data_IF_560347375990
#
_entry.id   IF_560347375990
#
_cell.length_a   1.000
_cell.length_b   1.000
_cell.length_c   1.000
_cell.angle_alpha   90.00
_cell.angle_beta   90.00
_cell.angle_gamma   90.00
#
_symmetry.space_group_name_H-M   'P 1'
#
loop_
_entity.id
_entity.type
_entity.pdbx_description
1 polymer ?
#
# COMPACT_ATOMS: atom_id res chain seq x y z
N UNK A 1 39.06 61.81 -10.01
CA UNK A 1 39.51 62.97 -9.27
C UNK A 1 37.95 63.77 -9.91
N UNK A 2 37.86 64.07 -8.50
CA UNK A 2 37.27 65.51 -8.41
C UNK A 2 36.53 66.05 -9.48
N UNK A 3 35.11 66.88 -9.34
CA UNK A 3 35.05 68.08 -8.13
C UNK A 3 33.47 68.36 -8.68
N UNK A 4 32.72 68.91 -7.38
CA UNK A 4 32.11 69.59 -7.38
C UNK A 4 30.76 69.83 -7.35
N UNK A 5 29.40 69.81 -6.68
CA UNK A 5 28.03 70.51 -6.56
C UNK A 5 28.62 70.99 -5.46
N UNK A 6 28.28 72.87 -5.63
CA UNK A 6 28.36 73.84 -4.55
C UNK A 6 27.22 74.75 -4.74
N UNK A 7 26.32 74.65 -3.78
CA UNK A 7 25.48 75.98 -3.12
C UNK A 7 24.06 76.70 -4.29
N UNK A 8 23.18 76.79 -3.59
CA UNK A 8 22.78 77.60 -3.32
C UNK A 8 21.85 77.93 -1.98
N UNK A 9 22.14 79.13 -1.36
CA UNK A 9 21.58 79.06 0.06
C UNK A 9 20.98 80.69 -0.45
N UNK A 10 19.95 80.90 0.31
CA UNK A 10 18.82 82.20 0.81
C UNK A 10 17.70 81.76 1.87
N UNK A 11 17.99 81.06 2.89
CA UNK A 11 17.86 82.05 4.28
C UNK A 11 16.51 82.79 4.26
N UNK A 12 15.50 82.17 5.21
CA UNK A 12 15.85 82.91 6.60
C UNK A 12 14.84 81.69 7.48
N UNK A 13 15.14 81.49 8.68
CA UNK A 13 13.97 81.30 9.56
C UNK A 13 14.50 79.82 10.71
N UNK A 14 15.63 80.51 11.23
CA UNK A 14 15.76 80.37 12.84
C UNK A 14 15.19 80.09 13.74
N UNK A 15 14.07 78.70 14.09
CA UNK A 15 13.96 78.71 15.41
C UNK A 15 13.91 77.19 16.07
N UNK A 16 14.21 76.81 17.30
CA UNK A 16 14.36 75.36 17.73
C UNK A 16 14.51 74.27 16.90
N UNK A 17 15.82 74.23 17.19
CA UNK A 17 16.07 72.26 18.03
C UNK A 17 15.32 72.25 18.77
N UNK A 18 14.09 71.60 18.81
CA UNK A 18 13.45 70.83 19.49
C UNK A 18 13.86 69.42 19.56
N UNK A 19 14.69 69.12 20.51
CA UNK A 19 15.87 67.97 21.01
C UNK A 19 14.89 67.00 20.48
N UNK A 20 14.68 65.75 19.83
CA UNK A 20 14.31 64.36 19.94
C UNK A 20 15.50 63.70 20.61
N UNK A 21 15.53 63.67 21.76
CA UNK A 21 16.19 62.95 22.65
C UNK A 21 16.13 61.45 22.13
N UNK A 22 16.74 61.14 20.99
CA UNK A 22 16.83 59.58 20.63
C UNK A 22 17.57 59.42 21.90
N UNK A 23 16.43 57.98 22.53
CA UNK A 23 16.89 57.50 23.79
C UNK A 23 17.43 56.54 23.62
N UNK A 24 18.82 56.85 23.84
CA UNK A 24 20.11 55.51 23.44
C UNK A 24 20.00 54.41 24.75
N UNK A 25 19.27 53.14 24.51
CA UNK A 25 19.22 52.06 25.85
C UNK A 25 20.73 52.04 26.21
N UNK A 26 21.06 51.95 27.60
CA UNK A 26 21.92 51.67 28.50
C UNK A 26 22.93 50.66 27.70
N UNK A 27 24.78 50.57 27.48
CA UNK A 27 25.40 49.41 27.59
C UNK A 27 24.95 48.10 28.18
N UNK A 28 24.08 48.26 29.23
CA UNK A 28 23.90 47.03 30.14
C UNK A 28 23.14 46.50 29.36
N UNK A 29 21.98 47.22 28.75
CA UNK A 29 20.59 46.80 27.87
C UNK A 29 20.95 46.02 26.77
N UNK A 30 22.17 46.84 26.10
CA UNK A 30 22.19 46.36 24.87
C UNK A 30 23.10 45.04 25.02
N UNK A 31 23.75 45.36 25.57
CA UNK A 31 24.63 43.76 26.14
C UNK A 31 23.73 42.46 26.47
N UNK A 32 22.66 42.78 27.06
CA UNK A 32 21.28 42.26 27.48
C UNK A 32 20.72 41.01 26.11
N UNK A 33 20.32 42.38 25.73
CA UNK A 33 19.66 42.22 24.09
C UNK A 33 20.65 41.30 23.35
N UNK A 34 21.43 41.71 23.37
CA UNK A 34 22.35 40.27 22.30
C UNK A 34 22.82 39.08 23.09
N UNK A 35 22.90 38.78 24.18
CA UNK A 35 23.32 37.97 25.05
C UNK A 35 21.52 36.77 24.75
N UNK A 36 20.68 37.11 25.06
CA UNK A 36 19.36 36.75 24.45
C UNK A 36 18.64 36.73 22.70
N UNK A 37 19.53 37.19 22.41
CA UNK A 37 19.54 37.63 20.64
C UNK A 37 20.35 35.97 20.09
N UNK A 38 21.63 35.37 20.78
CA UNK A 38 22.70 34.62 20.85
C UNK A 38 21.94 33.49 21.21
N UNK A 39 21.38 33.55 22.69
CA UNK A 39 20.31 32.28 22.75
C UNK A 39 19.28 31.99 21.74
N UNK A 40 18.50 32.94 21.29
CA UNK A 40 17.75 32.63 19.95
C UNK A 40 18.84 32.25 19.36
N UNK A 41 19.59 32.33 18.56
CA UNK A 41 20.39 31.80 17.11
C UNK A 41 20.63 30.52 17.90
N UNK A 42 21.09 30.37 18.45
CA UNK A 42 21.54 28.98 19.32
C UNK A 42 20.38 27.80 19.30
N UNK A 43 19.37 28.27 19.82
CA UNK A 43 18.00 27.13 19.85
C UNK A 43 17.59 26.90 18.30
N UNK A 44 17.44 28.53 17.28
CA UNK A 44 17.31 28.06 15.93
C UNK A 44 18.43 27.34 15.47
N UNK A 45 19.60 27.54 15.35
CA UNK A 45 20.51 26.05 15.35
C UNK A 45 20.24 24.63 15.60
N UNK A 46 19.95 24.75 16.77
CA UNK A 46 19.54 23.24 17.30
C UNK A 46 18.74 22.51 16.59
N UNK A 47 17.37 23.70 16.37
CA UNK A 47 16.16 23.06 15.70
C UNK A 47 16.34 22.65 14.42
N UNK A 48 17.62 23.51 13.43
CA UNK A 48 17.55 23.07 12.15
C UNK A 48 18.28 21.69 12.16
N UNK A 49 19.11 21.76 12.74
CA UNK A 49 20.09 20.65 13.12
C UNK A 49 19.50 19.13 13.58
N UNK A 50 18.27 18.95 14.15
CA UNK A 50 17.25 18.62 14.47
C UNK A 50 16.16 17.70 13.53
N UNK A 51 15.90 18.66 12.64
CA UNK A 51 15.13 18.60 11.40
C UNK A 51 15.95 18.00 10.41
N UNK A 52 16.83 17.99 10.18
CA UNK A 52 17.74 17.22 9.03
C UNK A 52 17.98 15.46 9.76
N UNK A 53 18.22 15.55 11.12
CA UNK A 53 18.22 14.40 11.42
C UNK A 53 16.81 13.53 11.55
N UNK A 54 15.67 13.84 11.78
CA UNK A 54 14.67 13.82 11.23
C UNK A 54 13.90 13.56 9.91
N UNK A 55 14.53 14.59 8.65
CA UNK A 55 13.93 14.17 7.15
C UNK A 55 15.20 12.86 6.89
N UNK A 56 16.64 13.03 7.43
CA UNK A 56 16.94 11.54 7.41
C UNK A 56 16.75 10.79 7.71
N UNK A 57 16.23 10.28 9.00
CA UNK A 57 15.30 9.17 9.46
C UNK A 57 13.96 8.67 9.04
N UNK A 58 13.41 9.77 8.37
CA UNK A 58 12.14 9.79 7.92
C UNK A 58 12.44 9.06 6.62
N UNK A 59 13.17 9.15 5.43
CA UNK A 59 13.90 9.04 4.10
C UNK A 59 14.53 7.35 4.39
N UNK A 60 15.21 6.94 5.63
CA UNK A 60 15.67 5.70 6.06
C UNK A 60 14.50 4.44 6.50
N UNK A 61 13.25 5.09 6.86
CA UNK A 61 11.78 4.53 6.91
C UNK A 61 11.51 4.12 5.95
N UNK A 62 11.44 5.24 5.16
CA UNK A 62 10.88 4.54 3.71
C UNK A 62 11.62 3.69 3.32
N UNK A 63 12.75 3.96 2.64
CA UNK A 63 13.42 2.82 2.45
C UNK A 63 13.06 1.37 2.96
N UNK A 64 13.40 1.35 4.05
CA UNK A 64 13.53 -0.12 4.67
C UNK A 64 11.83 -0.34 4.35
N UNK A 65 10.72 0.90 4.23
CA UNK A 65 9.36 0.52 3.83
C UNK A 65 9.46 -0.48 2.41
N UNK A 66 9.81 0.46 1.12
CA UNK A 66 10.41 -0.27 0.37
C UNK A 66 10.99 -1.93 0.16
N UNK A 67 12.14 -1.85 0.81
CA UNK A 67 12.81 -3.45 1.14
C UNK A 67 12.20 -4.14 1.69
N UNK A 68 11.04 -3.71 2.74
CA UNK A 68 10.23 -5.04 3.66
C UNK A 68 9.05 -5.37 1.88
N UNK A 69 8.61 -4.63 1.73
CA UNK A 69 7.51 -4.93 0.87
C UNK A 69 8.64 -5.44 -0.39
N UNK A 70 9.61 -5.48 -1.35
CA UNK A 70 10.30 -6.81 -1.75
C UNK A 70 10.35 -7.66 -1.36
N UNK A 71 10.91 -7.88 -0.01
CA UNK A 71 11.40 -9.49 0.75
C UNK A 71 10.02 -9.71 0.68
N UNK A 72 8.73 -9.06 1.59
CA UNK A 72 7.74 -10.10 1.03
C UNK A 72 6.99 -10.44 0.27
N UNK A 73 7.19 -9.81 -1.47
CA UNK A 73 7.15 -10.66 -2.44
C UNK A 73 7.84 -11.82 -3.10
N UNK A 74 9.22 -11.42 -2.51
CA UNK A 74 10.05 -12.25 -2.73
C UNK A 74 9.39 -13.97 -1.52
N UNK A 75 9.20 -13.64 -0.54
CA UNK A 75 8.57 -14.42 0.24
C UNK A 75 7.67 -15.18 -0.66
N UNK A 76 6.46 -14.39 -0.58
CA UNK A 76 5.38 -14.97 -0.80
C UNK A 76 5.56 -15.69 -2.41
N UNK A 77 6.49 -15.54 -3.42
CA UNK A 77 7.13 -16.41 -4.37
C UNK A 77 7.58 -17.41 -3.89
N UNK A 78 8.17 -17.35 -3.39
CA UNK A 78 9.11 -18.34 -2.48
C UNK A 78 8.31 -19.95 -1.78
N UNK A 79 7.32 -18.85 -1.14
CA UNK A 79 6.26 -19.99 -0.65
C UNK A 79 5.67 -20.72 -1.61
N UNK A 80 4.95 -20.18 -2.65
CA UNK A 80 4.58 -20.80 -3.40
C UNK A 80 4.86 -21.65 -4.38
N UNK A 81 6.24 -21.58 -4.76
CA UNK A 81 7.71 -22.57 -5.56
C UNK A 81 7.83 -23.80 -4.60
N UNK A 82 7.61 -23.52 -3.38
CA UNK A 82 8.33 -24.45 -1.91
C UNK A 82 6.43 -25.59 -2.52
N UNK A 83 5.63 -24.81 -2.52
CA UNK A 83 4.03 -25.44 -2.65
C UNK A 83 4.11 -26.41 -4.24
N UNK A 84 4.56 -25.83 -5.21
CA UNK A 84 4.57 -26.11 -6.43
C UNK A 84 5.41 -27.75 -6.32
N UNK A 85 6.70 -27.71 -5.74
CA UNK A 85 7.19 -28.69 -5.91
C UNK A 85 7.29 -29.99 -4.79
N UNK A 86 6.42 -29.00 -3.61
CA UNK A 86 5.26 -30.56 -3.07
C UNK A 86 4.62 -31.34 -3.97
N UNK A 87 3.41 -30.75 -4.26
CA UNK A 87 2.49 -31.20 -5.39
C UNK A 87 3.24 -32.01 -6.53
N UNK A 88 4.52 -31.06 -7.27
CA UNK A 88 4.62 -32.35 -8.54
C UNK A 88 5.36 -33.29 -7.45
N UNK A 89 6.43 -33.33 -5.99
CA UNK A 89 6.25 -34.57 -5.33
C UNK A 89 5.38 -35.45 -5.23
N UNK A 90 4.45 -35.01 -4.67
CA UNK A 90 3.31 -36.09 -4.81
C UNK A 90 2.49 -36.60 -5.72
N UNK A 91 2.30 -36.34 -6.88
CA UNK A 91 1.72 -36.13 -8.15
C UNK A 91 2.75 -37.81 -8.27
N UNK A 92 4.04 -37.36 -8.42
CA UNK A 92 4.95 -38.54 -9.00
C UNK A 92 4.59 -39.86 -7.68
N UNK A 93 4.58 -39.43 -6.70
CA UNK A 93 4.01 -40.71 -5.34
C UNK A 93 2.61 -41.46 -6.25
N UNK A 94 1.59 -40.46 -6.37
CA UNK A 94 0.63 -40.72 -6.88
C UNK A 94 0.57 -41.87 -8.37
N UNK A 95 1.51 -41.27 -8.58
CA UNK A 95 1.68 -41.90 -10.03
C UNK A 95 2.42 -43.78 -9.87
N UNK A 96 3.43 -43.59 -9.08
CA UNK A 96 4.21 -44.20 -8.30
C UNK A 96 2.93 -45.69 -7.73
N UNK A 97 2.14 -45.33 -6.77
CA UNK A 97 0.97 -46.02 -6.66
C UNK A 97 0.07 -46.61 -7.10
N UNK A 98 -0.47 -46.02 -8.13
CA UNK A 98 -0.82 -46.56 -9.27
C UNK A 98 -0.42 -47.66 -10.36
N UNK A 99 1.22 -47.70 -10.67
CA UNK A 99 1.66 -48.34 -11.43
C UNK A 99 1.85 -49.60 -10.45
N UNK A 100 1.68 -49.75 -9.18
CA UNK A 100 2.24 -50.41 -7.90
C UNK A 100 1.00 -51.69 -7.78
N UNK A 101 -0.09 -51.02 -8.12
CA UNK A 101 -1.63 -51.40 -8.25
C UNK A 101 -1.79 -52.26 -9.53
N UNK A 102 -0.94 -51.80 -10.39
CA UNK A 102 -1.20 -52.37 -11.96
C UNK A 102 -0.43 -53.52 -12.22
N UNK A 103 0.66 -53.60 -11.17
CA UNK A 103 1.38 -54.67 -11.28
C UNK A 103 1.04 -55.66 -10.29
N UNK A 104 0.40 -54.83 -9.09
CA UNK A 104 -0.42 -56.52 -8.29
C UNK A 104 -1.61 -57.33 -8.74
N UNK A 105 -2.50 -56.26 -9.66
CA UNK A 105 -3.75 -56.87 -10.59
C UNK A 105 -2.94 -57.99 -11.50
N UNK A 106 -1.79 -57.58 -12.50
CA UNK A 106 -1.29 -58.42 -13.22
C UNK A 106 -1.02 -59.91 -12.44
N UNK A 107 -0.20 -59.56 -11.31
CA UNK A 107 -0.08 -60.91 -10.59
C UNK A 107 -0.92 -61.58 -10.19
N UNK A 108 -2.50 -61.04 -9.58
CA UNK A 108 -3.31 -61.51 -9.11
C UNK A 108 -3.85 -62.19 -10.43
N UNK A 109 -3.81 -62.05 -11.61
CA UNK A 109 -4.49 -62.44 -13.13
C UNK A 109 -3.66 -63.42 -13.42
N UNK A 110 -2.31 -63.62 -13.14
CA UNK A 110 -1.36 -64.63 -13.83
C UNK A 110 -1.37 -66.09 -12.64
N UNK A 111 -1.80 -65.33 -11.13
CA UNK A 111 -1.95 -66.91 -10.14
C UNK A 111 -2.99 -67.48 -9.63
N UNK A 112 -4.05 -66.39 -10.64
CA UNK A 112 -5.73 -67.29 -11.20
C UNK A 112 -5.38 -68.33 -11.67
N UNK A 113 -4.94 -68.14 -13.26
CA UNK A 113 -4.22 -68.69 -14.66
C UNK A 113 -3.66 -69.71 -13.65
N UNK A 114 -2.52 -69.69 -13.31
CA UNK A 114 -1.54 -70.84 -12.88
C UNK A 114 -2.15 -72.00 -11.67
N UNK A 115 -3.15 -71.44 -11.20
CA UNK A 115 -4.27 -72.30 -10.49
C UNK A 115 -4.83 -72.97 -10.80
N UNK A 116 -5.96 -72.50 -12.43
CA UNK A 116 -6.55 -73.26 -12.87
C UNK A 116 -5.80 -74.67 -13.60
N UNK A 117 -4.75 -74.23 -14.50
CA UNK A 117 -3.93 -75.21 -14.44
C UNK A 117 -3.44 -76.42 -13.97
N UNK A 118 -2.93 -76.15 -12.56
CA UNK A 118 -2.93 -77.03 -11.30
C UNK A 118 -4.02 -78.21 -11.29
N UNK A 119 -5.04 -77.30 -11.18
CA UNK A 119 -6.18 -78.09 -10.94
C UNK A 119 -6.46 -79.31 -12.37
N UNK A 120 -6.12 -79.23 -13.55
CA UNK A 120 -6.13 -80.24 -13.87
C UNK A 120 -7.30 -79.33 -15.46
N UNK A 121 -7.83 -78.24 -15.21
CA UNK A 121 -8.04 -77.84 -15.92
C UNK A 121 -7.99 -77.80 -17.42
N UNK A 122 -6.47 -77.20 -17.65
CA UNK A 122 -5.84 -77.30 -18.63
C UNK A 122 -5.86 -78.64 -19.33
N UNK A 123 -5.47 -79.89 -18.58
CA UNK A 123 -5.86 -81.22 -19.00
C UNK A 123 -6.78 -81.92 -20.09
N UNK A 124 -8.02 -81.21 -19.57
CA UNK A 124 -9.66 -81.24 -19.71
C UNK A 124 -9.25 -80.57 -21.40
N UNK A 125 -9.07 -79.39 -21.29
CA UNK A 125 -8.88 -78.61 -22.56
C UNK A 125 -7.67 -79.30 -23.41
N UNK A 126 -7.10 -79.73 -22.91
CA UNK A 126 -6.14 -80.65 -24.06
C UNK A 126 -6.41 -82.09 -24.59
N UNK A 127 -7.80 -82.32 -23.87
CA UNK A 127 -8.28 -83.58 -24.62
C UNK A 127 -9.22 -82.47 -25.70
N UNK A 128 -10.01 -81.30 -25.08
CA UNK A 128 -10.27 -81.03 -26.54
C UNK A 128 -9.71 -80.53 -27.74
N UNK A 129 -8.18 -80.31 -27.44
CA UNK A 129 -7.10 -79.33 -28.28
C UNK A 129 -7.38 -80.78 -29.35
N UNK A 130 -7.03 -81.99 -28.78
CA UNK A 130 -6.64 -83.17 -29.20
C UNK A 130 -8.04 -83.86 -30.48
N UNK A 131 -9.09 -83.47 -29.55
CA UNK A 131 -10.11 -83.93 -30.10
C UNK A 131 -10.89 -82.80 -31.54
N UNK A 132 -10.84 -81.60 -31.37
CA UNK A 132 -10.30 -80.46 -32.46
C UNK A 132 -9.71 -81.28 -33.48
N UNK A 133 -8.10 -81.00 -33.06
CA UNK A 133 -7.38 -81.08 -34.24
C UNK A 133 -7.23 -82.74 -34.87
N UNK A 134 -7.89 -83.68 -34.60
CA UNK A 134 -8.11 -85.04 -35.07
C UNK A 134 -9.86 -84.42 -35.77
N UNK A 135 -10.57 -83.78 -35.38
CA UNK A 135 -11.90 -83.37 -36.59
C UNK A 135 -12.12 -82.25 -36.57
N UNK A 136 -11.06 -81.92 -37.95
CA UNK A 136 -12.14 -80.75 -39.03
C UNK A 136 -12.68 -79.34 -38.17
N UNK A 137 -11.92 -78.69 -36.95
CA UNK A 137 -12.36 -77.96 -36.26
C UNK A 137 -11.70 -76.40 -36.44
N UNK A 138 -12.37 -75.40 -36.59
CA UNK A 138 -11.42 -74.14 -36.49
C UNK A 138 -10.72 -73.97 -35.78
N UNK A 139 -9.45 -73.18 -35.75
CA UNK A 139 -8.23 -73.32 -34.86
C UNK A 139 -8.07 -71.73 -34.59
N UNK A 140 -9.04 -71.27 -35.17
CA UNK A 140 -9.84 -69.72 -34.18
C UNK A 140 -10.79 -69.66 -33.40
N UNK A 141 -10.80 -70.66 -32.96
CA UNK A 141 -12.24 -71.07 -31.46
C UNK A 141 -11.35 -70.83 -30.59
N UNK A 142 -12.18 -69.02 -29.73
CA UNK A 142 -11.45 -68.49 -28.47
C UNK A 142 -11.33 -69.42 -27.38
N UNK A 143 -12.07 -70.25 -27.63
CA UNK A 143 -12.23 -71.57 -25.86
C UNK A 143 -10.94 -71.61 -26.03
N UNK A 144 -10.23 -72.59 -27.18
CA UNK A 144 -9.10 -73.21 -27.54
C UNK A 144 -7.64 -72.45 -27.68
N UNK A 145 -7.80 -70.79 -27.90
CA UNK A 145 -6.59 -69.90 -28.53
C UNK A 145 -6.65 -69.35 -26.96
N UNK A 146 -7.68 -69.42 -25.54
CA UNK A 146 -7.51 -68.68 -24.71
C UNK A 146 -6.79 -69.88 -23.26
N UNK A 147 -7.07 -71.34 -23.84
CA UNK A 147 -6.41 -72.23 -23.47
C UNK A 147 -5.04 -72.34 -23.55
N UNK A 148 -5.32 -72.43 -25.01
CA UNK A 148 -3.27 -72.71 -25.49
C UNK A 148 -2.00 -71.93 -25.39
N UNK A 149 -2.71 -70.74 -25.07
CA UNK A 149 -2.05 -69.04 -24.97
C UNK A 149 -1.95 -68.53 -23.45
N UNK A 150 -2.86 -68.45 -23.33
CA UNK A 150 -3.80 -67.55 -21.99
C UNK A 150 -2.65 -67.48 -21.11
N UNK A 151 -1.83 -68.98 -20.49
CA UNK A 151 -0.87 -68.38 -19.48
C UNK A 151 -0.13 -67.84 -19.56
N UNK A 152 0.81 -67.91 -21.14
CA UNK A 152 1.98 -67.38 -21.51
C UNK A 152 1.38 -65.63 -21.83
N UNK A 153 0.28 -65.15 -22.53
CA UNK A 153 -0.11 -64.14 -22.21
C UNK A 153 0.00 -63.22 -20.71
N UNK A 154 -0.65 -64.29 -19.56
CA UNK A 154 -0.58 -63.65 -18.80
C UNK A 154 0.79 -63.59 -17.86
N UNK A 155 1.73 -64.42 -18.44
CA UNK A 155 3.11 -64.39 -17.87
C UNK A 155 4.13 -62.99 -18.75
N UNK A 156 3.63 -62.84 -19.69
CA UNK A 156 4.22 -61.87 -20.62
C UNK A 156 4.00 -60.19 -20.15
N UNK A 157 2.52 -60.13 -19.57
CA UNK A 157 1.34 -59.44 -19.34
C UNK A 157 2.29 -58.47 -17.79
N UNK A 158 2.54 -60.23 -17.05
CA UNK A 158 2.90 -59.33 -15.58
C UNK A 158 4.83 -59.46 -15.79
N UNK A 159 4.93 -59.83 -16.68
CA UNK A 159 6.39 -59.86 -16.78
C UNK A 159 6.73 -57.84 -17.10
N UNK A 160 6.16 -57.56 -18.25
CA UNK A 160 6.07 -55.79 -19.17
C UNK A 160 5.29 -55.36 -17.65
N UNK A 161 4.38 -55.49 -17.03
CA UNK A 161 3.95 -54.76 -15.78
C UNK A 161 5.22 -54.65 -14.46
N UNK A 162 5.98 -55.64 -14.44
CA UNK A 162 7.58 -55.14 -13.41
C UNK A 162 8.43 -54.90 -13.81
N UNK A 163 8.52 -54.77 -15.50
CA UNK A 163 9.57 -53.96 -16.00
C UNK A 163 9.05 -52.29 -16.16
N UNK A 164 7.55 -52.28 -16.02
CA UNK A 164 7.16 -50.97 -16.10
C UNK A 164 7.24 -50.35 -15.00
N UNK A 165 7.04 -51.08 -13.18
CA UNK A 165 7.49 -50.75 -12.46
C UNK A 165 8.60 -50.11 -12.23
N UNK A 166 9.32 -51.18 -12.49
CA UNK A 166 11.08 -50.75 -12.28
C UNK A 166 11.57 -49.72 -13.19
N UNK A 167 10.98 -49.54 -14.51
CA UNK A 167 11.41 -48.37 -14.93
C UNK A 167 11.13 -46.80 -14.30
N UNK A 168 9.38 -46.96 -13.95
CA UNK A 168 8.73 -45.77 -13.37
C UNK A 168 9.66 -45.59 -12.29
N UNK A 169 10.13 -46.27 -11.41
CA UNK A 169 10.66 -46.40 -9.86
C UNK A 169 11.84 -45.60 -10.15
N UNK A 170 12.85 -46.04 -11.53
CA UNK A 170 13.91 -45.18 -11.67
C UNK A 170 13.76 -43.64 -12.14
N UNK A 171 12.99 -43.75 -12.76
CA UNK A 171 12.78 -42.46 -12.99
C UNK A 171 12.36 -41.45 -12.27
N UNK A 172 11.30 -42.17 -11.41
CA UNK A 172 10.41 -41.26 -10.20
C UNK A 172 11.43 -40.85 -9.26
N UNK A 173 12.48 -41.97 -8.51
CA UNK A 173 13.23 -41.57 -7.58
C UNK A 173 14.50 -40.72 -7.68
N UNK A 174 14.96 -40.64 -9.17
CA UNK A 174 15.76 -39.33 -9.81
C UNK A 174 15.19 -38.29 -9.17
N UNK A 175 13.96 -38.11 -9.88
CA UNK A 175 12.77 -36.96 -9.80
C UNK A 175 12.55 -36.37 -8.80
N UNK A 176 12.33 -37.61 -7.63
CA UNK A 176 12.15 -37.16 -6.20
C UNK A 176 13.51 -36.61 -5.34
N UNK A 177 14.82 -37.01 -5.73
CA UNK A 177 15.54 -36.64 -5.27
C UNK A 177 16.02 -35.09 -5.65
N UNK A 178 15.92 -35.16 -6.75
CA UNK A 178 16.07 -33.60 -7.42
C UNK A 178 15.25 -32.81 -6.91
N UNK A 179 13.72 -33.56 -6.74
CA UNK A 179 12.88 -31.89 -5.78
C UNK A 179 13.05 -32.11 -4.28
N UNK A 180 13.61 -33.21 -3.64
CA UNK A 180 14.27 -32.57 -2.42
C UNK A 180 15.21 -31.85 -2.64
N UNK A 181 16.22 -32.29 -2.67
CA UNK A 181 17.57 -31.01 -3.13
C UNK A 181 16.82 -29.39 -3.15
N UNK A 182 15.84 -29.56 -4.51
CA UNK A 182 15.23 -28.17 -4.49
C UNK A 182 14.50 -27.72 -3.30
N UNK A 183 13.65 -28.24 -2.66
CA UNK A 183 12.82 -28.23 -1.55
C UNK A 183 13.81 -27.83 -0.58
N UNK A 184 14.48 -28.31 0.16
CA UNK A 184 15.82 -28.11 0.55
C UNK A 184 16.29 -26.19 0.39
N UNK A 185 16.84 -26.13 -0.43
CA UNK A 185 17.21 -25.09 -0.76
C UNK A 185 16.22 -24.01 -0.72
N UNK A 186 15.26 -24.27 -0.96
CA UNK A 186 13.66 -23.09 -0.92
C UNK A 186 13.65 -22.96 0.15
N UNK A 187 13.81 -23.82 0.96
CA UNK A 187 13.19 -23.93 2.51
C UNK A 187 14.92 -22.84 3.15
N UNK A 188 15.47 -23.31 2.75
CA UNK A 188 17.09 -22.43 3.22
C UNK A 188 16.77 -21.04 3.06
N UNK A 189 16.60 -20.91 2.12
CA UNK A 189 16.68 -19.30 1.25
C UNK A 189 15.25 -18.58 1.86
N UNK A 190 14.04 -19.25 2.35
CA UNK A 190 12.57 -18.64 3.07
C UNK A 190 12.86 -18.33 4.67
N UNK A 191 13.64 -19.20 5.02
CA UNK A 191 14.02 -18.90 6.37
C UNK A 191 15.18 -17.99 6.40
N UNK A 192 15.80 -17.64 5.29
CA UNK A 192 16.92 -16.54 5.45
C UNK A 192 16.32 -15.19 5.16
N UNK A 193 15.35 -15.31 4.13
CA UNK A 193 14.20 -13.76 3.74
C UNK A 193 13.68 -13.64 5.04
N UNK A 194 12.91 -14.76 6.48
CA UNK A 194 12.23 -14.13 7.22
C UNK A 194 13.35 -13.85 8.34
N UNK A 195 14.71 -14.54 8.08
CA UNK A 195 15.72 -13.64 9.19
C UNK A 195 15.75 -12.44 8.56
N UNK A 196 16.13 -12.01 7.19
CA UNK A 196 16.37 -10.48 7.12
C UNK A 196 15.65 -9.25 6.99
N UNK A 197 14.01 -10.08 6.89
CA UNK A 197 12.79 -9.43 6.94
C UNK A 197 12.66 -8.79 8.85
N UNK A 198 12.67 -9.50 9.53
CA UNK A 198 12.48 -9.61 11.23
C UNK A 198 14.23 -8.62 11.15
N UNK A 199 15.05 -9.01 11.07
CA UNK A 199 16.16 -7.89 11.44
C UNK A 199 15.43 -6.62 10.72
N UNK A 200 15.21 -6.13 9.42
CA UNK A 200 14.59 -4.58 8.64
C UNK A 200 13.38 -4.66 9.39
N UNK A 201 12.45 -5.25 9.96
CA UNK A 201 11.67 -5.12 11.26
C UNK A 201 12.05 -4.32 12.31
N UNK A 202 13.02 -4.90 13.57
CA UNK A 202 13.52 -3.99 14.51
C UNK A 202 14.02 -3.12 14.02
N UNK A 203 14.98 -2.83 12.85
CA UNK A 203 15.81 -1.46 12.67
C UNK A 203 14.51 -0.17 12.10
N UNK A 204 13.47 -0.68 11.55
CA UNK A 204 12.15 0.43 11.41
C UNK A 204 11.83 0.92 12.72
N UNK A 205 11.71 -0.17 13.78
CA UNK A 205 10.40 0.47 15.17
C UNK A 205 12.26 0.86 15.73
N UNK A 206 13.47 1.10 15.73
CA UNK A 206 14.64 1.68 16.16
C UNK A 206 14.73 3.39 15.52
N UNK A 207 14.53 3.43 14.07
CA UNK A 207 14.25 4.42 13.28
C UNK A 207 13.20 5.28 13.53
N UNK A 208 11.78 4.44 14.05
CA UNK A 208 10.49 4.99 14.54
C UNK A 208 10.51 5.76 16.12
N UNK A 209 11.69 4.94 16.89
CA UNK A 209 11.73 5.38 17.91
C UNK A 209 13.19 6.83 18.12
N UNK A 210 13.52 6.78 17.08
CA UNK A 210 14.70 8.12 17.28
C UNK A 210 14.08 9.28 16.28
N UNK A 211 13.30 9.27 15.34
CA UNK A 211 12.10 9.99 15.47
C UNK A 211 11.37 10.55 16.14
N UNK A 212 10.85 10.09 17.50
CA UNK A 212 9.85 10.45 18.28
C UNK A 212 10.89 11.03 19.19
N UNK A 213 11.67 10.83 19.33
CA UNK A 213 13.16 11.61 20.17
C UNK A 213 13.06 13.02 19.52
N UNK A 214 13.39 13.06 18.57
CA UNK A 214 13.70 14.16 17.70
C UNK A 214 12.91 15.05 17.52
N UNK A 215 11.60 14.88 17.34
CA UNK A 215 10.35 15.18 17.22
C UNK A 215 10.14 15.97 19.02
N UNK A 216 10.32 15.24 20.23
CA UNK A 216 10.06 15.62 21.68
C UNK A 216 11.36 16.67 21.94
N UNK A 217 12.42 16.57 21.24
CA UNK A 217 13.33 17.33 21.46
C UNK A 217 13.17 19.19 21.05
N UNK A 218 12.72 18.73 19.42
CA UNK A 218 12.55 20.16 18.97
C UNK A 218 11.34 20.60 19.56
N UNK A 219 10.13 20.14 19.88
CA UNK A 219 9.23 20.44 20.94
C UNK A 219 9.85 21.03 22.07
N UNK A 220 10.99 20.37 23.35
CA UNK A 220 11.80 21.54 23.82
C UNK A 220 12.44 22.75 23.41
N UNK A 221 12.97 22.26 22.36
CA UNK A 221 13.86 23.50 22.49
C UNK A 221 12.87 24.98 22.08
N UNK A 222 12.06 24.39 21.02
CA UNK A 222 10.97 25.42 20.67
C UNK A 222 10.15 26.18 22.16
N UNK A 223 9.77 25.78 23.20
CA UNK A 223 9.63 25.93 24.78
C UNK A 223 10.33 26.68 24.48
N UNK A 224 11.69 26.30 25.20
CA UNK A 224 13.19 27.06 25.31
C UNK A 224 12.90 28.66 24.77
N UNK A 225 13.01 28.69 23.48
CA UNK A 225 13.29 29.80 22.46
C UNK A 225 11.98 30.76 22.80
N UNK A 226 11.00 29.80 23.19
CA UNK A 226 9.34 30.72 23.47
C UNK A 226 9.83 31.43 24.86
N UNK A 227 10.46 31.08 25.73
CA UNK A 227 10.40 31.59 27.17
C UNK A 227 11.83 32.40 26.88
N UNK A 228 12.87 32.71 25.90
CA UNK A 228 13.42 33.43 25.88
C UNK A 228 13.00 35.02 24.96
N UNK A 229 12.17 34.79 23.81
CA UNK A 229 11.25 35.57 23.34
C UNK A 229 10.32 36.42 24.18
N UNK A 230 9.62 35.47 25.25
CA UNK A 230 8.88 36.18 26.40
C UNK A 230 9.79 37.29 26.66
N UNK A 231 11.19 36.92 27.74
CA UNK A 231 12.14 37.54 28.26
C UNK A 231 12.14 38.82 27.21
N UNK A 232 12.72 38.27 26.33
CA UNK A 232 13.06 39.91 25.62
C UNK A 232 11.63 40.40 25.32
N UNK A 233 10.86 40.21 25.35
CA UNK A 233 9.07 41.15 24.99
C UNK A 233 9.08 41.59 26.35
N UNK A 234 9.40 41.39 27.32
CA UNK A 234 8.94 42.12 28.68
C UNK A 234 9.73 42.88 29.03
N UNK A 235 11.28 42.67 28.39
CA UNK A 235 12.82 43.90 28.76
C UNK A 235 12.43 44.60 28.30
N UNK A 236 11.27 44.22 26.53
CA UNK A 236 11.52 45.89 25.47
C UNK A 236 10.23 46.45 26.22
N UNK A 237 9.23 45.88 26.60
CA UNK A 237 7.81 46.58 27.30
C UNK A 237 8.78 47.35 28.74
N UNK A 238 9.30 47.13 29.72
CA UNK A 238 10.13 47.35 30.22
C UNK A 238 10.26 49.02 30.19
N UNK A 239 11.63 48.68 29.00
CA UNK A 239 12.39 50.16 28.69
C UNK A 239 11.47 50.98 27.86
N UNK A 240 10.21 50.56 27.42
CA UNK A 240 9.47 51.57 27.07
C UNK A 240 8.40 52.27 28.11
N UNK A 241 8.07 51.59 29.29
CA UNK A 241 7.35 52.25 30.28
C UNK A 241 8.23 52.70 31.05
N UNK A 242 10.30 52.61 31.04
CA UNK A 242 10.79 53.35 31.91
C UNK A 242 11.35 54.83 30.84
N UNK A 243 10.93 55.03 29.63
CA UNK A 243 10.93 55.87 28.62
C UNK A 243 10.13 56.73 28.91
N UNK A 244 8.91 56.18 28.83
CA UNK A 244 7.07 57.14 29.00
C UNK A 244 7.36 57.87 31.26
N UNK A 245 7.79 56.96 31.88
CA UNK A 245 8.17 57.85 32.98
C UNK A 245 9.16 58.73 33.10
N UNK A 246 9.92 58.68 32.14
CA UNK A 246 11.14 60.02 32.23
C UNK A 246 10.88 60.70 31.67
N UNK A 247 9.91 60.95 30.13
CA UNK A 247 9.50 61.31 29.50
C UNK A 247 7.77 62.28 30.23
N UNK A 248 7.05 61.92 31.52
CA UNK A 248 6.07 62.16 32.04
C UNK A 248 6.81 63.05 33.29
N UNK A 249 8.00 63.26 33.92
CA UNK A 249 8.88 64.25 34.37
C UNK A 249 7.82 65.58 34.45
N UNK A 250 7.37 66.47 34.82
CA UNK A 250 7.22 67.64 34.39
C UNK A 250 8.04 68.87 35.27
N UNK A 251 9.46 69.39 33.86
CA UNK A 251 10.24 70.55 34.13
C UNK A 251 9.06 71.39 34.24
N UNK A 252 8.64 72.73 35.03
CA UNK A 252 7.46 73.79 35.07
C UNK A 252 7.53 74.49 34.00
N UNK A 253 6.27 74.49 34.32
CA UNK A 253 5.52 76.30 33.64
C UNK A 253 5.13 76.05 31.87
N UNK A 254 3.79 75.67 31.87
CA UNK A 254 2.75 76.80 31.36
C UNK A 254 1.53 76.10 31.21
N UNK A 255 0.26 76.43 31.36
CA UNK A 255 -1.37 76.01 31.38
C UNK A 255 -1.98 76.91 30.15
N UNK A 256 -1.57 76.12 29.08
CA UNK A 256 -2.71 77.10 27.81
C UNK A 256 -3.32 75.87 26.95
N UNK A 257 -4.96 75.95 27.59
CA UNK A 257 -5.53 75.87 26.84
C UNK A 257 -5.97 74.60 25.55
N UNK A 258 -7.20 73.79 25.89
CA UNK A 258 -8.49 72.87 24.32
C UNK A 258 -7.99 73.59 23.63
N UNK A 259 -7.51 72.72 22.46
CA UNK A 259 -9.00 72.48 21.30
C UNK A 259 -8.56 71.25 20.30
N UNK A 260 -10.13 70.55 19.87
CA UNK A 260 -9.82 69.60 19.62
C UNK A 260 -8.90 69.21 18.29
N UNK A 261 -8.45 67.59 17.94
CA UNK A 261 -8.03 67.63 16.60
C UNK A 261 -8.83 66.39 15.99
N UNK A 262 -9.20 66.15 15.04
CA UNK A 262 -10.05 65.42 14.49
C UNK A 262 -9.45 63.45 14.09
N UNK A 263 -10.13 62.74 14.30
CA UNK A 263 -9.67 61.57 14.58
C UNK A 263 -10.39 61.70 12.87
N UNK A 264 -9.33 61.31 11.58
CA UNK A 264 -9.07 60.91 10.38
C UNK A 264 -9.53 59.16 10.55
N UNK A 265 -10.59 59.12 10.31
CA UNK A 265 -10.83 57.61 10.18
C UNK A 265 -10.67 56.65 8.89
N UNK A 266 -9.81 55.33 9.00
CA UNK A 266 -9.82 54.36 7.55
C UNK A 266 -9.90 53.34 8.27
N UNK A 267 -11.20 53.15 7.85
CA UNK A 267 -11.94 51.61 8.17
C UNK A 267 -11.58 51.08 6.49
N UNK A 268 -11.23 49.98 6.06
CA UNK A 268 -11.37 49.02 5.30
C UNK A 268 -11.26 47.80 5.58
N UNK A 269 -12.81 47.18 6.09
CA UNK A 269 -14.09 46.55 4.43
C UNK A 269 -13.05 44.94 3.56
N UNK A 270 -13.76 44.59 4.64
CA UNK A 270 -14.45 42.99 3.95
C UNK A 270 -15.85 43.93 3.49
N UNK A 271 -17.20 43.23 2.54
CA UNK A 271 -17.16 41.84 2.48
C UNK A 271 -17.82 41.30 0.93
N UNK A 272 -18.39 40.90 0.46
CA UNK A 272 -19.59 40.35 -0.56
C UNK A 272 -19.13 39.28 -1.25
N UNK A 273 -20.02 38.61 -2.43
CA UNK A 273 -21.27 38.12 -1.88
C UNK A 273 -20.97 36.49 -2.77
N UNK A 274 -22.13 35.90 -2.84
CA UNK A 274 -22.42 34.51 -3.48
C UNK A 274 -23.19 34.62 -5.08
N UNK A 275 -23.98 33.82 -5.55
CA UNK A 275 -24.51 32.21 -5.05
C UNK A 275 -24.60 31.80 -7.09
N UNK A 276 -24.66 30.46 -7.02
CA UNK A 276 -25.89 29.64 -7.18
C UNK A 276 -26.20 28.48 -7.20
N UNK A 277 -27.57 27.53 -7.08
CA UNK A 277 -27.56 26.30 -7.29
C UNK A 277 -27.89 25.83 -8.60
N UNK A 278 -27.48 24.53 -8.56
CA UNK A 278 -28.77 23.36 -9.06
C UNK A 278 -28.88 21.81 -8.66
N UNK A 279 -29.91 21.19 -9.12
CA UNK A 279 -30.32 19.70 -8.54
C UNK A 279 -31.10 19.25 -9.45
N UNK A 280 -30.52 17.61 -9.51
CA UNK A 280 -31.13 16.54 -10.27
C UNK A 280 -31.07 15.24 -9.40
N UNK A 281 -32.24 14.27 -9.96
CA UNK A 281 -32.47 12.72 -9.30
C UNK A 281 -32.48 12.03 -10.29
N UNK A 282 -32.11 10.64 -10.00
CA UNK A 282 -32.17 9.03 -10.45
C UNK A 282 -33.17 9.00 -11.48
N UNK A 283 -32.98 7.88 -12.16
CA UNK A 283 -33.03 6.53 -11.34
C UNK A 283 -32.30 5.22 -12.10
N UNK A 284 -32.55 4.19 -11.79
CA UNK A 284 -31.97 2.52 -11.80
C UNK A 284 -32.42 1.48 -13.04
N UNK A 285 -31.69 0.69 -13.23
CA UNK A 285 -32.33 -0.56 -13.63
C UNK A 285 -31.83 -1.77 -14.74
N UNK A 286 -31.06 -2.65 -14.41
CA UNK A 286 -31.63 -4.05 -15.15
C UNK A 286 -30.70 -4.59 -15.85
N UNK A 287 -30.14 -5.45 -15.41
CA UNK A 287 -29.80 -7.20 -15.55
C UNK A 287 -29.88 -7.96 -17.20
N UNK A 288 -29.35 -8.72 -17.32
CA UNK A 288 -28.68 -10.00 -18.26
C UNK A 288 -27.61 -10.41 -18.93
N UNK A 289 -26.72 -11.26 -19.01
CA UNK A 289 -27.09 -13.00 -18.46
C UNK A 289 -26.16 -13.89 -19.28
N UNK A 290 -25.02 -14.79 -18.81
CA UNK A 290 -24.74 -16.39 -18.69
C UNK A 290 -24.08 -16.72 -19.85
N UNK A 291 -22.63 -17.19 -19.66
CA UNK A 291 -21.60 -17.95 -20.61
C UNK A 291 -20.20 -18.06 -19.90
N UNK A 292 -20.05 -19.12 -19.83
CA UNK A 292 -18.85 -20.14 -18.92
C UNK A 292 -17.43 -20.70 -19.48
N UNK A 293 -16.65 -19.47 -18.79
CA UNK A 293 -14.90 -19.07 -18.85
C UNK A 293 -14.60 -19.63 -17.40
N UNK A 294 -13.12 -20.41 -16.95
CA UNK A 294 -12.52 -20.48 -16.01
C UNK A 294 -12.88 -19.53 -14.97
N UNK A 295 -13.05 -19.43 -13.73
CA UNK A 295 -13.23 -17.88 -12.66
C UNK A 295 -12.31 -16.85 -13.38
N UNK A 296 -10.90 -16.99 -13.63
CA UNK A 296 -10.11 -15.99 -14.04
C UNK A 296 -10.38 -15.78 -15.65
N UNK A 297 -10.05 -16.10 -16.43
CA UNK A 297 -10.84 -16.35 -17.68
C UNK A 297 -11.97 -15.59 -17.59
N UNK A 298 -13.14 -15.95 -17.12
CA UNK A 298 -14.21 -15.04 -17.27
C UNK A 298 -14.31 -14.12 -16.29
N UNK A 299 -13.22 -13.84 -15.48
CA UNK A 299 -13.09 -12.53 -14.21
C UNK A 299 -12.33 -11.42 -15.45
N UNK A 300 -11.08 -11.89 -16.52
CA UNK A 300 -10.44 -11.43 -17.28
C UNK A 300 -11.21 -11.04 -18.95
N UNK A 301 -12.37 -11.55 -18.85
CA UNK A 301 -13.10 -11.62 -19.96
C UNK A 301 -14.21 -10.66 -19.57
N UNK A 302 -14.55 -10.63 -18.67
CA UNK A 302 -15.37 -9.48 -18.29
C UNK A 302 -14.62 -8.27 -17.97
N UNK A 303 -13.53 -8.50 -17.39
CA UNK A 303 -12.55 -7.09 -17.51
C UNK A 303 -12.23 -6.56 -18.79
N UNK A 304 -12.44 -7.74 -19.64
CA UNK A 304 -11.38 -6.89 -20.91
C UNK A 304 -12.66 -6.53 -21.92
N UNK A 305 -14.11 -6.90 -21.67
CA UNK A 305 -15.18 -6.55 -22.73
C UNK A 305 -16.43 -5.49 -22.00
N UNK A 306 -16.31 -4.91 -20.49
CA UNK A 306 -17.03 -4.24 -20.30
C UNK A 306 -16.27 -3.05 -19.05
N UNK A 307 -15.24 -3.37 -18.48
CA UNK A 307 -14.39 -2.73 -17.51
C UNK A 307 -12.91 -2.02 -17.84
N UNK A 308 -12.15 -2.70 -18.14
CA UNK A 308 -11.00 -1.84 -18.91
C UNK A 308 -10.82 -1.86 -20.48
N UNK A 309 -11.16 -0.46 -20.86
CA UNK A 309 -10.34 0.12 -21.89
C UNK A 309 -10.22 1.62 -21.94
N UNK A 310 -9.62 2.05 -20.85
CA UNK A 310 -9.17 3.24 -20.83
C UNK A 310 -7.61 3.13 -21.33
N UNK A 311 -7.25 3.68 -22.32
CA UNK A 311 -5.85 3.82 -22.20
C UNK A 311 -5.27 4.70 -21.28
N UNK A 312 -4.33 4.43 -20.31
CA UNK A 312 -3.85 4.64 -19.34
C UNK A 312 -3.12 6.25 -19.48
N UNK A 313 -2.56 6.10 -20.55
CA UNK A 313 -2.47 7.16 -21.37
C UNK A 313 -3.49 8.59 -21.60
N UNK A 314 -4.79 8.02 -21.94
CA UNK A 314 -5.97 8.83 -21.80
C UNK A 314 -6.26 9.21 -21.02
N UNK A 315 -6.46 8.90 -19.17
CA UNK A 315 -6.21 9.24 -18.09
C UNK A 315 -5.83 10.68 -17.78
N UNK A 316 -6.57 11.65 -17.45
CA UNK A 316 -5.90 12.57 -17.17
C UNK A 316 -5.35 12.81 -15.90
N UNK A 317 -3.82 13.06 -15.50
CA UNK A 317 -3.35 13.24 -14.55
C UNK A 317 -4.26 14.27 -13.04
N UNK A 318 -4.64 14.45 -12.48
CA UNK A 318 -5.39 14.86 -11.75
C UNK A 318 -4.22 15.48 -10.52
N UNK A 319 -4.32 16.77 -10.24
CA UNK A 319 -3.23 17.38 -9.15
C UNK A 319 -3.86 17.17 -7.89
N UNK A 320 -2.90 17.11 -6.68
CA UNK A 320 -3.05 16.00 -5.61
C UNK A 320 -4.72 16.95 -4.96
N UNK A 321 -4.73 18.42 -4.91
CA UNK A 321 -5.69 19.45 -4.63
C UNK A 321 -6.81 18.57 -4.91
N UNK A 322 -7.13 17.93 -6.04
CA UNK A 322 -8.26 17.62 -6.57
C UNK A 322 -8.39 16.54 -6.30
N UNK A 323 -7.29 15.60 -6.14
CA UNK A 323 -7.46 14.30 -4.85
C UNK A 323 -8.04 14.01 -3.62
N UNK A 324 -7.61 14.95 -3.37
CA UNK A 324 -8.10 15.57 -1.88
C UNK A 324 -9.59 15.90 -1.59
N UNK A 325 -9.87 16.78 -2.96
CA UNK A 325 -11.28 17.22 -2.90
C UNK A 325 -12.47 15.77 -2.41
N UNK A 326 -11.63 15.28 -4.38
CA UNK A 326 -12.68 13.71 -4.52
C UNK A 326 -12.54 12.56 -2.79
N UNK A 327 -11.66 12.47 -2.31
CA UNK A 327 -11.46 12.36 -1.18
C UNK A 327 -12.94 12.05 0.11
N UNK A 328 -12.61 13.60 0.32
CA UNK A 328 -13.30 14.63 1.00
C UNK A 328 -15.07 13.99 0.37
N UNK A 329 -15.34 14.39 -0.85
CA UNK A 329 -16.70 14.02 -0.98
C UNK A 329 -16.96 13.13 -1.42
N UNK A 330 -16.44 11.89 -1.30
CA UNK A 330 -16.64 10.55 -1.41
C UNK A 330 -16.89 9.87 -0.19
N UNK A 331 -15.98 10.57 1.06
CA UNK A 331 -16.20 10.10 2.43
C UNK A 331 -17.51 11.17 3.23
N UNK A 332 -18.11 11.80 2.27
CA UNK A 332 -19.28 12.91 2.90
C UNK A 332 -20.31 11.68 2.43
N UNK A 333 -20.41 11.40 1.05
CA UNK A 333 -21.31 10.40 0.34
C UNK A 333 -21.66 9.01 1.02
N UNK A 334 -21.00 8.80 1.64
CA UNK A 334 -21.19 7.04 2.25
C UNK A 334 -20.84 7.16 3.64
N UNK A 335 -21.54 9.13 4.03
CA UNK A 335 -21.61 8.46 5.44
C UNK A 335 -20.53 8.84 6.55
N UNK A 336 -19.23 9.30 5.96
CA UNK A 336 -17.90 9.23 6.86
C UNK A 336 -17.24 10.19 6.70
N UNK A 337 -18.08 11.84 6.85
CA UNK A 337 -17.16 12.83 5.97
C UNK A 337 -15.92 13.22 7.12
N UNK A 338 -16.16 13.09 8.29
CA UNK A 338 -15.19 13.51 9.07
C UNK A 338 -13.56 12.50 9.21
N UNK A 339 -13.79 11.35 8.36
CA UNK A 339 -13.01 10.33 8.31
C UNK A 339 -12.31 10.21 7.12
N UNK A 340 -12.59 11.44 5.93
CA UNK A 340 -11.95 11.36 4.71
C UNK A 340 -10.82 11.20 4.63
N UNK A 341 -9.52 11.52 5.55
CA UNK A 341 -8.45 10.92 5.62
C UNK A 341 -8.00 9.16 5.61
N UNK A 342 -9.19 8.34 5.40
CA UNK A 342 -9.21 6.67 5.31
C UNK A 342 -8.76 6.93 4.09
N UNK A 343 -9.46 7.37 2.92
CA UNK A 343 -9.66 7.40 1.71
C UNK A 343 -8.45 8.13 0.56
N UNK A 344 -7.78 9.33 1.67
CA UNK A 344 -6.55 9.87 1.30
C UNK A 344 -5.20 8.98 1.95
N UNK A 345 -5.25 8.08 2.81
CA UNK A 345 -4.16 7.11 3.04
C UNK A 345 -4.73 5.96 2.14
N UNK A 346 -5.94 5.26 1.56
CA UNK A 346 -5.72 4.39 1.36
C UNK A 346 -5.31 4.55 -0.66
N UNK A 347 -5.60 5.91 -1.04
CA UNK A 347 -4.90 6.14 -2.68
C UNK A 347 -3.95 7.05 -2.70
N UNK A 348 -3.72 6.90 -1.60
CA UNK A 348 -1.53 7.24 -1.29
C UNK A 348 -0.91 5.87 -1.34
N UNK A 349 -1.31 5.11 -0.05
CA UNK A 349 -0.39 4.04 -0.26
C UNK A 349 -1.20 2.73 -1.34
N UNK A 350 -1.44 3.21 -2.21
CA UNK A 350 -2.41 2.49 -3.40
C UNK A 350 -1.59 2.29 -4.83
N UNK A 351 -1.71 4.22 -4.76
CA UNK A 351 -1.26 4.56 -6.17
C UNK A 351 -0.30 5.75 -6.06
N UNK A 352 -0.14 6.35 -4.52
CA UNK A 352 0.44 7.84 -4.46
C UNK A 352 -0.77 8.70 -5.26
N UNK A 353 -1.66 8.70 -4.76
CA UNK A 353 -3.20 9.35 -5.13
C UNK A 353 -2.77 9.56 -7.12
N UNK A 354 -2.90 8.31 -7.85
CA UNK A 354 -2.66 7.94 -9.30
C UNK A 354 -1.56 8.20 -10.23
N UNK A 355 -0.23 8.38 -9.04
CA UNK A 355 1.02 8.17 -10.33
C UNK A 355 1.35 7.03 -10.23
N UNK A 356 0.38 5.80 -10.01
CA UNK A 356 1.19 4.71 -10.08
C UNK A 356 -0.28 4.10 -10.52
N UNK A 357 -0.91 3.86 -11.60
CA UNK A 357 -2.49 3.26 -12.08
C UNK A 357 -2.19 1.58 -12.26
N UNK A 358 -1.13 1.07 -12.34
CA UNK A 358 -0.95 -0.11 -12.50
C UNK A 358 -0.85 -0.52 -14.00
N UNK A 359 -0.85 -2.19 -14.02
CA UNK A 359 -1.90 -3.27 -13.14
C UNK A 359 -0.01 -3.57 -12.37
N UNK A 360 -0.58 -3.68 -11.26
CA UNK A 360 0.20 -4.27 -9.94
C UNK A 360 0.67 -6.04 -10.32
N UNK A 361 1.11 -6.47 -9.25
CA UNK A 361 1.62 -7.66 -9.88
C UNK A 361 0.24 -8.68 -9.73
N UNK A 362 -0.73 -8.61 -8.81
CA UNK A 362 -1.64 -8.91 -8.56
C UNK A 362 -3.13 -9.01 -10.02
N UNK A 363 -2.82 -7.64 -10.61
CA UNK A 363 -3.84 -7.45 -11.94
C UNK A 363 -4.39 -6.41 -11.35
N UNK A 364 -4.28 -5.61 -10.14
CA UNK A 364 -5.31 -4.48 -9.39
C UNK A 364 -4.81 -3.05 -10.46
N UNK A 365 -5.91 -2.44 -10.55
CA UNK A 365 -5.90 -1.11 -11.78
C UNK A 365 -6.59 -0.29 -10.67
N UNK A 366 -6.09 1.54 -11.12
CA UNK A 366 -6.63 2.51 -11.10
C UNK A 366 -6.01 3.49 -9.81
N UNK A 367 -6.42 4.34 -9.71
CA UNK A 367 -5.88 5.06 -8.33
C UNK A 367 -6.04 4.40 -6.90
N UNK A 368 -7.04 3.59 -7.09
CA UNK A 368 -7.31 2.78 -5.86
C UNK A 368 -7.34 1.60 -5.71
N UNK A 369 -6.44 0.97 -6.62
CA UNK A 369 -5.99 -0.82 -7.28
C UNK A 369 -6.72 -1.28 -7.14
N UNK A 370 -8.19 -1.57 -7.34
CA UNK A 370 -9.53 -2.13 -7.22
C UNK A 370 -8.86 -3.67 -8.32
N UNK A 371 -9.23 -4.78 -7.61
CA UNK A 371 -8.67 -6.06 -8.71
C UNK A 371 -10.04 -5.88 -9.59
N UNK A 372 -10.44 -6.44 -10.63
CA UNK A 372 -11.35 -6.29 -11.92
C UNK A 372 -12.22 -7.07 -11.30
N UNK A 373 -12.16 -8.36 -10.66
CA UNK A 373 -13.34 -9.05 -9.50
C UNK A 373 -14.32 -7.80 -8.84
N UNK A 374 -13.11 -7.63 -8.39
CA UNK A 374 -13.91 -6.44 -7.01
C UNK A 374 -14.80 -5.71 -7.45
N UNK A 375 -14.14 -4.83 -8.56
CA UNK A 375 -14.86 -3.44 -9.56
C UNK A 375 -16.00 -4.17 -10.15
N UNK A 376 -16.46 -5.66 -10.29
CA UNK A 376 -17.85 -5.81 -10.62
C UNK A 376 -18.80 -5.65 -9.83
N UNK A 377 -18.56 -5.39 -8.18
CA UNK A 377 -19.54 -5.46 -7.41
C UNK A 377 -19.04 -4.07 -6.86
N UNK A 378 -18.51 -3.32 -7.06
CA UNK A 378 -18.27 -1.90 -6.36
C UNK A 378 -18.02 -0.44 -7.25
N UNK A 379 -17.66 -1.12 -8.47
CA UNK A 379 -17.24 0.10 -9.29
C UNK A 379 -18.26 1.07 -9.45
N UNK A 380 -18.42 2.63 -9.54
CA UNK A 380 -19.63 3.27 -9.65
C UNK A 380 -19.43 4.37 -10.84
N UNK A 381 -20.23 4.64 -11.72
CA UNK A 381 -20.15 5.94 -12.27
C UNK A 381 -20.13 7.11 -11.44
N UNK A 382 -18.92 7.63 -10.50
CA UNK A 382 -19.04 8.73 -9.99
C UNK A 382 -18.71 10.19 -10.37
N UNK A 383 -18.95 10.26 -11.61
CA UNK A 383 -18.93 11.41 -12.27
C UNK A 383 -20.20 11.49 -13.23
N UNK A 384 -20.75 10.57 -13.49
CA UNK A 384 -22.25 10.69 -14.37
C UNK A 384 -21.68 10.78 -15.46
N UNK A 385 -20.71 10.13 -16.17
CA UNK A 385 -20.34 10.02 -17.33
C UNK A 385 -21.17 9.65 -18.27
N UNK A 386 -21.67 7.94 -17.38
CA UNK A 386 -22.53 7.10 -17.92
C UNK A 386 -21.53 5.67 -18.20
N UNK A 387 -19.97 6.07 -18.13
CA UNK A 387 -19.27 4.59 -17.92
C UNK A 387 -18.58 4.24 -16.15
N UNK A 388 -18.55 2.86 -15.87
CA UNK A 388 -17.90 3.50 -14.34
C UNK A 388 -16.47 2.88 -14.53
N UNK A 389 -15.70 3.72 -14.45
CA UNK A 389 -13.94 3.61 -15.00
C UNK A 389 -13.13 3.24 -13.80
N UNK A 390 -12.54 1.81 -13.51
CA UNK A 390 -11.51 1.82 -12.37
C UNK A 390 -10.56 2.31 -12.86
N UNK A 391 -9.82 3.34 -14.31
CA UNK A 391 -9.17 4.16 -14.07
C UNK A 391 -8.89 5.73 -13.96
N UNK A 392 -10.64 5.89 -13.83
CA UNK A 392 -11.02 7.27 -13.45
C UNK A 392 -11.39 7.31 -11.67
N UNK A 393 -10.08 8.37 -11.62
CA UNK A 393 -10.31 8.91 -9.39
C UNK A 393 -11.41 9.22 -9.54
N UNK A 394 -12.53 9.81 -10.55
CA UNK A 394 -13.55 10.59 -9.83
C UNK A 394 -15.47 9.18 -9.79
N UNK A 395 -14.63 7.70 -10.28
CA UNK A 395 -15.31 7.07 -10.30
C UNK A 395 -14.43 5.29 -9.14
N UNK A 396 -13.25 5.77 -8.75
CA UNK A 396 -12.53 4.86 -8.44
C UNK A 396 -12.94 5.25 -6.74
N UNK A 397 -12.34 6.45 -6.42
CA UNK A 397 -12.57 6.67 -5.18
C UNK A 397 -13.56 7.06 -4.52
N UNK A 398 -14.66 7.07 -4.92
CA UNK A 398 -16.53 6.73 -4.62
C UNK A 398 -16.96 5.24 -4.45
N UNK A 399 -16.40 4.39 -5.42
CA UNK A 399 -16.12 2.77 -5.39
C UNK A 399 -15.33 2.76 -4.49
N UNK A 400 -14.53 2.83 -3.96
CA UNK A 400 -13.54 2.45 -2.58
C UNK A 400 -14.36 3.07 -1.42
N UNK A 401 -14.88 4.51 -1.41
CA UNK A 401 -15.87 4.88 0.01
C UNK A 401 -17.29 3.53 -0.02
N UNK A 402 -17.77 3.50 -1.36
CA UNK A 402 -19.11 2.35 -0.93
C UNK A 402 -18.07 1.12 -0.84
N UNK A 403 -17.43 0.77 -0.78
CA UNK A 403 -16.88 -0.89 -0.62
C UNK A 403 -16.39 -1.08 1.28
N UNK A 404 -15.73 0.24 1.34
CA UNK A 404 -15.78 0.44 3.13
C UNK A 404 -17.02 0.28 3.61
N UNK A 405 -18.16 1.05 2.93
CA UNK A 405 -18.90 1.17 3.69
C UNK A 405 -19.94 0.02 3.84
N UNK A 406 -20.22 -1.01 2.63
CA UNK A 406 -20.31 -2.17 2.96
C UNK A 406 -19.82 -3.10 3.30
N UNK A 407 -18.64 -3.10 4.20
CA UNK A 407 -17.41 -3.67 4.52
C UNK A 407 -17.41 -3.15 6.21
N UNK A 408 -18.51 -2.20 6.59
CA UNK A 408 -18.52 -1.93 7.88
C UNK A 408 -17.70 -0.68 8.10
N UNK A 409 -17.62 0.23 8.02
CA UNK A 409 -17.06 1.50 7.90
C UNK A 409 -18.61 2.45 7.56
N UNK A 410 -18.37 3.23 9.08
CA UNK A 410 -17.56 3.85 9.46
C UNK A 410 -17.73 2.94 10.97
N UNK A 411 -18.45 1.85 11.55
CA UNK A 411 -18.53 1.32 12.69
C UNK A 411 -17.42 0.23 13.14
N UNK A 412 -17.37 -0.07 11.61
CA UNK A 412 -15.74 -0.78 12.52
C UNK A 412 -14.80 -0.84 10.98
N UNK A 413 -13.93 0.37 11.60
CA UNK A 413 -12.88 0.51 10.46
C UNK A 413 -11.77 -0.64 10.54
N UNK A 414 -11.53 -1.51 11.07
CA UNK A 414 -10.55 -2.75 11.03
C UNK A 414 -11.07 -3.62 10.25
N UNK A 415 -12.67 -4.01 10.39
CA UNK A 415 -13.59 -4.70 9.44
C UNK A 415 -13.47 -4.30 7.91
N UNK A 416 -13.37 -3.00 7.91
CA UNK A 416 -13.72 -2.18 6.65
C UNK A 416 -12.28 -2.52 5.58
N UNK A 417 -11.02 -2.09 6.34
CA UNK A 417 -9.75 -2.18 6.00
C UNK A 417 -8.87 -3.27 5.36
N UNK A 418 -9.46 -4.60 6.60
CA UNK A 418 -9.28 -5.25 6.51
C UNK A 418 -10.12 -6.57 5.57
N UNK A 419 -11.07 -5.82 5.00
CA UNK A 419 -11.85 -6.60 3.63
C UNK A 419 -11.31 -5.99 2.32
N UNK A 420 -10.91 -4.47 2.71
CA UNK A 420 -10.37 -4.17 1.22
C UNK A 420 -8.89 -4.64 1.04
N UNK A 421 -7.94 -5.32 1.90
CA UNK A 421 -6.70 -5.38 1.82
C UNK A 421 -7.12 -6.85 3.06
N UNK A 422 -6.50 -8.01 3.38
CA UNK A 422 -6.61 -9.12 4.25
C UNK A 422 -5.50 -8.78 4.59
N UNK A 423 -4.73 -8.17 4.80
CA UNK A 423 -3.57 -7.97 5.58
C UNK A 423 -3.38 -6.94 7.08
N UNK A 424 -3.29 -7.59 8.18
CA UNK A 424 -3.09 -6.35 9.39
C UNK A 424 -2.38 -5.66 9.21
N UNK A 425 -1.05 -5.54 8.66
CA UNK A 425 0.04 -4.31 8.39
C UNK A 425 -0.67 -3.42 7.64
N UNK A 426 -1.85 -3.65 6.55
CA UNK A 426 -2.28 -2.92 5.77
C UNK A 426 -3.22 -1.90 6.52
N UNK A 427 -3.86 -2.43 7.15
CA UNK A 427 -4.79 -1.83 8.44
C UNK A 427 -3.99 -0.51 9.11
N UNK A 428 -3.32 -1.59 9.76
CA UNK A 428 -2.43 -0.39 10.58
C UNK A 428 -1.74 0.67 9.82
N UNK A 429 -1.33 0.52 8.45
CA UNK A 429 -0.67 1.61 7.68
C UNK A 429 -2.20 2.66 7.01
N UNK A 430 -2.98 2.18 7.05
CA UNK A 430 -4.13 2.99 6.82
C UNK A 430 -4.39 4.19 7.99
N UNK A 431 -4.46 3.29 8.70
CA UNK A 431 -5.28 3.76 9.89
C UNK A 431 -3.73 4.95 10.52
N UNK A 432 -2.69 4.58 10.69
CA UNK A 432 -1.68 5.92 11.19
C UNK A 432 -1.29 6.76 10.08
N UNK A 433 -1.67 6.46 8.51
CA UNK A 433 -1.41 7.69 8.04
C UNK A 433 -2.58 8.91 7.75
N UNK A 434 -3.84 8.13 7.87
CA UNK A 434 -5.32 8.70 7.96
C UNK A 434 -4.76 9.99 8.70
N UNK A 435 -4.38 9.29 10.61
CA UNK A 435 -3.76 10.10 11.51
C UNK A 435 -3.05 11.35 11.42
N UNK A 436 -2.20 10.86 10.48
CA UNK A 436 -0.90 11.96 9.85
C UNK A 436 -1.85 13.10 9.29
N UNK A 437 -2.16 12.32 8.44
CA UNK A 437 -3.13 13.41 7.12
C UNK A 437 -4.30 14.10 8.75
N UNK A 438 -5.03 13.74 9.06
CA UNK A 438 -5.61 14.23 10.72
C UNK A 438 -5.22 15.38 11.29
N UNK A 439 -4.03 15.10 11.72
CA UNK A 439 -3.43 16.20 12.52
C UNK A 439 -2.94 17.84 11.67
N UNK A 440 -2.45 17.09 10.22
CA UNK A 440 -2.06 18.10 9.15
C UNK A 440 -3.14 18.88 8.93
N UNK A 441 -4.38 18.64 8.49
CA UNK A 441 -5.70 19.57 8.29
C UNK A 441 -6.17 20.08 9.67
N UNK A 442 -5.44 19.65 11.08
CA UNK A 442 -6.12 20.61 12.11
C UNK A 442 -4.99 21.45 12.56
N UNK A 443 -3.32 21.54 11.39
CA UNK A 443 -2.22 22.17 11.66
C UNK A 443 -2.54 23.67 10.59
N UNK A 444 -3.85 23.70 9.91
CA UNK A 444 -4.02 24.40 8.41
C UNK A 444 -3.20 23.72 7.50
N UNK A 445 -2.66 22.87 7.23
CA UNK A 445 -1.60 22.27 6.12
C UNK A 445 -2.30 21.55 5.09
N UNK A 446 -3.56 21.28 5.31
CA UNK A 446 -4.27 20.60 4.07
C UNK A 446 -5.84 21.35 4.22
#
# INVERSE_FOLDING_TARGET
MRLSISCFWGVCGALSVTFVAAFLPSAAVVAQERDFEAEVREAESRITSHRGELQANVERLATAGSELQEIQSTLDAASERVLELEGRLEQSRAQLELRQKEREAAEEDYRKGAVRAYQGEGVRDLELVLGGLLGSGDLLDPGLRQSLFGDREDLDSRRKAEEAVRQTVEVISAAESSYNVALEDQSAQLRRLEAERRELEEARLALRESIAGEQADIFRIREEERRVRERIAHMERRQLREAARQAGRPGGGQEVAQRPVEATGATVSAPLNAPTEELFVFPAGTSASGGSATGRERELEIAEQEIVAGDPALVERLPEAEYMRLYREAAAQYGFANDWYILAAIGEIESGHGENLGPSSAGALGPMQFLPSTWVGYGVDGNGDGEANILDPEDAIPAAAGYLKASGAPEDWYAALYAYNHADWYVQKVLALSEGYRELDREGLL
#
